data_IF_676082197988
#
_entry.id   IF_676082197988
#
_cell.length_a   1.000
_cell.length_b   1.000
_cell.length_c   1.000
_cell.angle_alpha   90.00
_cell.angle_beta   90.00
_cell.angle_gamma   90.00
#
_symmetry.space_group_name_H-M   'P 1'
#
loop_
_entity.id
_entity.type
_entity.pdbx_description
1 polymer ?
#
# COMPACT_ATOMS: atom_id res chain seq x y z
N UNK A 1 12.95 -2.13 -6.86
CA UNK A 1 12.47 -3.76 -7.06
C UNK A 1 11.15 -3.73 -6.27
N UNK A 2 10.53 -4.63 -6.57
CA UNK A 2 9.50 -5.10 -5.70
C UNK A 2 9.13 -6.37 -5.67
N UNK A 3 8.58 -6.69 -4.46
CA UNK A 3 8.53 -8.16 -3.91
C UNK A 3 7.60 -8.59 -4.66
N UNK A 4 6.59 -8.49 -5.64
CA UNK A 4 5.68 -9.43 -6.03
C UNK A 4 6.34 -9.75 -7.58
N UNK A 5 7.17 -8.77 -8.05
CA UNK A 5 7.93 -9.53 -9.31
C UNK A 5 8.87 -10.82 -9.56
N UNK A 6 9.53 -10.58 -7.74
CA UNK A 6 10.23 -12.19 -7.62
C UNK A 6 9.01 -13.53 -7.50
N UNK A 7 7.65 -13.17 -6.49
CA UNK A 7 7.08 -13.78 -6.89
C UNK A 7 6.92 -14.45 -8.01
N UNK A 8 6.15 -13.52 -8.63
CA UNK A 8 5.87 -14.00 -10.95
C UNK A 8 6.77 -15.22 -11.12
N UNK A 9 8.25 -14.59 -10.72
CA UNK A 9 9.37 -15.91 -10.99
C UNK A 9 8.97 -17.11 -10.30
N UNK A 10 8.24 -17.30 -9.36
CA UNK A 10 8.49 -18.77 -8.40
C UNK A 10 7.69 -19.67 -9.49
N UNK A 11 8.22 -20.79 -9.71
CA UNK A 11 7.52 -22.16 -10.69
C UNK A 11 6.27 -22.13 -9.94
N UNK A 12 5.91 -22.36 -8.90
CA UNK A 12 4.53 -23.25 -8.62
C UNK A 12 3.85 -21.61 -7.98
N UNK A 13 4.13 -20.31 -8.50
CA UNK A 13 3.37 -18.96 -8.10
C UNK A 13 2.14 -18.98 -8.83
N UNK A 14 2.09 -19.28 -10.23
CA UNK A 14 0.54 -19.67 -11.04
C UNK A 14 -0.15 -20.42 -10.70
N UNK A 15 0.35 -21.97 -10.24
CA UNK A 15 -0.15 -22.86 -10.18
C UNK A 15 -0.82 -23.03 -8.55
N UNK A 16 -0.27 -21.95 -7.52
CA UNK A 16 -0.83 -22.08 -6.26
C UNK A 16 -1.96 -21.12 -6.77
N UNK A 17 -1.75 -19.57 -7.17
CA UNK A 17 -2.79 -18.79 -7.20
C UNK A 17 -4.06 -19.21 -7.90
N UNK A 18 -4.11 -20.46 -8.91
CA UNK A 18 -5.52 -20.65 -9.26
C UNK A 18 -5.90 -21.63 -8.49
N UNK A 19 -5.08 -22.65 -7.47
CA UNK A 19 -5.58 -23.46 -6.37
C UNK A 19 -6.52 -22.78 -4.97
N UNK A 20 -5.23 -22.02 -4.80
CA UNK A 20 -5.44 -21.03 -3.61
C UNK A 20 -5.25 -19.31 -3.63
N UNK A 21 -5.71 -18.64 -4.07
CA UNK A 21 -5.36 -16.99 -4.30
C UNK A 21 -4.84 -16.60 -2.67
N UNK A 22 -5.55 -16.99 -1.55
CA UNK A 22 -5.73 -16.31 -0.76
C UNK A 22 -4.36 -16.97 0.04
N UNK A 23 -4.00 -18.27 -0.12
CA UNK A 23 -2.39 -18.80 -0.06
C UNK A 23 -1.25 -18.85 -0.64
N UNK A 24 -1.41 -18.47 -1.56
CA UNK A 24 -0.57 -18.39 -2.44
C UNK A 24 1.12 -18.03 -2.36
N UNK A 25 0.77 -16.66 -1.67
CA UNK A 25 1.74 -15.34 -1.24
C UNK A 25 2.75 -16.13 -0.49
N UNK A 26 1.64 -16.84 0.96
CA UNK A 26 2.33 -16.88 1.91
C UNK A 26 3.25 -18.54 1.80
N UNK A 27 2.60 -19.75 0.96
CA UNK A 27 3.28 -20.78 0.74
C UNK A 27 5.14 -20.64 0.07
N UNK A 28 5.24 -19.03 -0.85
CA UNK A 28 6.01 -19.32 -1.58
C UNK A 28 7.15 -18.09 -0.68
N UNK A 29 6.74 -17.57 0.32
CA UNK A 29 7.05 -16.09 1.17
C UNK A 29 8.73 -16.40 1.30
N UNK A 30 9.27 -18.23 1.65
CA UNK A 30 10.68 -18.32 2.20
C UNK A 30 11.52 -18.02 1.23
N UNK A 31 10.91 -18.55 -0.07
CA UNK A 31 11.96 -18.10 -1.56
C UNK A 31 12.07 -17.06 -2.34
N UNK A 32 10.90 -16.31 -2.50
CA UNK A 32 10.72 -15.15 -2.92
C UNK A 32 11.84 -14.02 -2.14
N UNK A 33 11.66 -14.06 -0.96
CA UNK A 33 12.37 -13.06 0.75
C UNK A 33 13.86 -13.62 0.42
N UNK A 34 14.60 -15.13 -0.39
CA UNK A 34 15.63 -15.36 -0.21
C UNK A 34 16.36 -14.78 -1.81
N UNK A 35 15.60 -15.39 -2.75
CA UNK A 35 15.85 -14.59 -3.72
C UNK A 35 15.75 -12.78 -3.91
N UNK A 36 15.19 -12.20 -2.78
CA UNK A 36 14.99 -10.64 -2.84
C UNK A 36 16.35 -10.32 -2.16
N UNK A 37 16.63 -10.85 -0.81
CA UNK A 37 17.91 -10.69 0.02
C UNK A 37 19.62 -11.27 -0.95
N UNK A 38 19.01 -11.73 -1.95
CA UNK A 38 20.37 -11.82 -3.17
C UNK A 38 20.33 -10.70 -3.85
N UNK A 39 19.39 -10.06 -4.53
CA UNK A 39 19.77 -8.72 -5.06
C UNK A 39 19.57 -7.77 -4.78
N UNK A 40 19.19 -8.00 -3.32
CA UNK A 40 20.22 -6.86 -2.47
C UNK A 40 21.44 -6.64 -2.38
N UNK A 41 21.74 -7.89 -1.84
CA UNK A 41 23.16 -8.12 -1.77
C UNK A 41 23.75 -7.74 -3.05
N UNK A 42 23.51 -8.19 -4.54
CA UNK A 42 23.87 -7.85 -5.53
C UNK A 42 24.04 -6.33 -5.98
N UNK A 43 23.11 -5.36 -5.46
CA UNK A 43 23.18 -3.99 -5.93
C UNK A 43 24.19 -3.52 -5.05
N UNK A 44 24.09 -3.57 -3.88
CA UNK A 44 25.00 -3.19 -2.77
C UNK A 44 26.32 -3.83 -2.94
N UNK A 45 27.00 -4.91 -3.50
CA UNK A 45 28.35 -5.05 -4.30
C UNK A 45 28.58 -4.47 -5.53
N UNK A 46 27.80 -3.72 -6.19
CA UNK A 46 28.03 -3.28 -7.04
C UNK A 46 27.69 -1.52 -7.00
N UNK A 47 27.44 -1.14 -6.07
CA UNK A 47 27.42 0.20 -5.55
C UNK A 47 25.69 1.08 -6.41
N UNK A 48 25.35 -0.07 -6.73
CA UNK A 48 24.05 0.55 -7.50
C UNK A 48 23.07 1.27 -6.71
N UNK A 49 22.15 2.23 -6.98
CA UNK A 49 21.03 2.93 -6.45
C UNK A 49 19.91 2.12 -6.35
N UNK A 50 19.42 1.65 -5.56
CA UNK A 50 18.19 1.23 -5.50
C UNK A 50 16.98 1.98 -5.02
N UNK A 51 15.96 1.42 -5.19
CA UNK A 51 14.19 1.78 -4.76
C UNK A 51 13.59 0.21 -4.39
N UNK A 52 13.19 0.49 -3.18
CA UNK A 52 12.71 -1.11 -3.06
C UNK A 52 11.10 -0.76 -2.28
N UNK A 53 10.49 -1.15 -3.26
CA UNK A 53 8.92 -0.43 -2.25
C UNK A 53 8.34 -1.95 -1.92
N UNK A 54 7.77 -1.66 -0.72
CA UNK A 54 7.41 -2.56 0.51
C UNK A 54 6.58 -2.49 1.36
N UNK A 55 5.90 -3.49 1.66
CA UNK A 55 4.90 -3.04 3.13
C UNK A 55 5.36 -3.69 4.23
N UNK A 56 6.12 -3.45 5.32
CA UNK A 56 6.76 -4.20 6.20
C UNK A 56 5.76 -4.61 7.11
N UNK A 57 5.66 -5.94 7.94
CA UNK A 57 4.90 -6.42 8.39
C UNK A 57 5.56 -6.36 10.41
N UNK A 58 6.62 -5.63 10.49
CA UNK A 58 7.27 -5.65 11.82
C UNK A 58 8.41 -4.85 11.39
N UNK A 59 9.00 -4.35 12.41
CA UNK A 59 10.13 -3.59 12.85
C UNK A 59 11.78 -4.04 12.04
N UNK A 60 11.42 -5.15 12.38
CA UNK A 60 12.72 -6.11 12.28
C UNK A 60 12.58 -6.15 10.42
N UNK A 61 11.47 -6.43 9.73
CA UNK A 61 11.56 -6.74 8.42
C UNK A 61 11.98 -5.09 7.74
N UNK A 62 11.98 -4.11 7.60
CA UNK A 62 12.25 -3.11 7.68
C UNK A 62 14.12 -2.84 7.56
N UNK A 63 14.64 -3.40 8.99
CA UNK A 63 15.72 -3.19 9.04
C UNK A 63 16.90 -4.37 9.04
N UNK A 64 16.27 -5.53 8.72
CA UNK A 64 16.50 -6.59 7.76
C UNK A 64 17.15 -5.86 6.12
N UNK A 65 16.41 -5.36 6.26
CA UNK A 65 16.77 -4.66 4.45
C UNK A 65 17.51 -3.62 4.47
N UNK A 66 17.12 -2.71 5.32
CA UNK A 66 17.50 -1.18 5.93
C UNK A 66 19.59 -1.36 6.07
N UNK A 67 19.45 -2.28 7.14
CA UNK A 67 20.70 -1.99 7.91
C UNK A 67 22.08 -2.91 6.73
N UNK A 68 21.93 -3.32 6.07
CA UNK A 68 22.92 -3.98 4.97
C UNK A 68 23.33 -2.88 4.04
N UNK A 69 22.48 -1.92 3.79
CA UNK A 69 22.88 -0.83 2.84
C UNK A 69 23.48 0.24 3.84
N UNK A 70 22.54 0.51 4.91
CA UNK A 70 23.78 1.66 5.82
C UNK A 70 25.01 0.99 5.90
N UNK A 71 25.23 -0.18 6.54
CA UNK A 71 26.76 -0.42 6.73
C UNK A 71 27.82 -0.44 5.51
N UNK A 72 27.05 -0.85 4.48
CA UNK A 72 27.45 -0.81 2.97
C UNK A 72 28.04 0.70 2.75
N UNK A 73 27.74 1.86 3.55
CA UNK A 73 27.62 3.15 3.43
C UNK A 73 26.77 3.92 2.37
N UNK A 74 25.69 3.09 2.24
CA UNK A 74 24.57 3.98 1.68
C UNK A 74 23.53 5.40 2.23
N UNK A 75 23.05 6.45 2.07
CA UNK A 75 22.58 7.05 2.83
C UNK A 75 20.61 6.05 2.10
N UNK A 76 20.62 6.18 3.78
CA UNK A 76 18.83 5.40 3.52
C UNK A 76 18.07 5.88 4.15
N UNK A 77 16.86 6.62 2.91
CA UNK A 77 15.82 6.96 2.82
C UNK A 77 14.77 6.00 2.91
N UNK A 78 13.61 6.69 3.64
CA UNK A 78 12.13 5.88 3.70
C UNK A 78 10.96 7.14 2.83
N UNK A 79 10.45 6.73 2.02
CA UNK A 79 9.29 7.29 1.94
C UNK A 79 8.15 6.67 2.29
N UNK A 80 7.63 7.22 2.98
CA UNK A 80 6.12 6.59 3.71
C UNK A 80 4.41 6.64 3.65
N UNK A 81 3.89 6.60 2.66
CA UNK A 81 2.80 6.40 2.55
C UNK A 81 1.81 6.68 3.56
N UNK A 82 0.80 7.71 4.06
CA UNK A 82 0.01 8.31 4.58
C UNK A 82 -1.24 7.94 4.16
N UNK A 83 -1.74 7.19 4.28
CA UNK A 83 -3.53 7.14 3.73
C UNK A 83 -4.35 6.37 4.86
N UNK A 84 -5.41 6.94 4.70
CA UNK A 84 -6.55 5.94 5.79
C UNK A 84 -6.93 4.65 5.36
N UNK A 85 -6.92 3.94 6.44
CA UNK A 85 -7.32 2.63 6.15
C UNK A 85 -8.23 1.90 5.28
N UNK A 86 -8.92 2.39 5.66
CA UNK A 86 -10.59 2.26 4.39
C UNK A 86 -10.13 2.68 3.21
N UNK A 87 -9.06 3.63 2.83
CA UNK A 87 -8.90 4.02 1.84
C UNK A 87 -7.91 3.13 1.20
N UNK A 88 -6.44 2.54 1.53
CA UNK A 88 -5.98 1.06 1.35
C UNK A 88 -6.65 0.35 1.69
N UNK A 89 -7.21 -0.22 2.00
CA UNK A 89 -8.47 -1.99 1.48
C UNK A 89 -8.86 -1.01 0.50
N UNK A 90 -9.64 -0.18 0.30
CA UNK A 90 -10.08 0.05 -1.24
C UNK A 90 -9.49 0.03 -2.65
N UNK A 91 -7.84 0.35 -2.29
CA UNK A 91 -7.08 0.60 -3.12
C UNK A 91 -6.37 -1.23 -3.89
N UNK A 92 -6.53 -1.77 -2.64
CA UNK A 92 -6.14 -3.15 -2.71
C UNK A 92 -7.29 -4.06 -3.36
N UNK A 93 -8.33 -3.98 -2.85
CA UNK A 93 -9.71 -4.48 -3.93
C UNK A 93 -9.62 -3.88 -5.45
N UNK A 94 -9.19 -2.55 -5.52
CA UNK A 94 -9.50 -2.10 -6.86
C UNK A 94 -8.33 -2.70 -7.78
N UNK A 95 -6.89 -2.55 -7.24
CA UNK A 95 -6.23 -3.63 -7.84
C UNK A 95 -6.52 -5.11 -8.51
N UNK A 96 -7.03 -6.19 -7.72
CA UNK A 96 -7.75 -7.12 -7.42
C UNK A 96 -8.83 -7.33 -8.54
N UNK A 97 -9.61 -5.93 -8.65
CA UNK A 97 -10.92 -6.12 -9.44
C UNK A 97 -10.41 -5.80 -11.17
N UNK A 98 -9.63 -5.00 -11.64
CA UNK A 98 -8.10 -4.64 -12.18
C UNK A 98 -7.85 -5.62 -13.31
N UNK A 99 -7.19 -6.32 -12.02
CA UNK A 99 -6.47 -7.83 -12.67
C UNK A 99 -7.12 -9.09 -13.27
N UNK A 100 -8.30 -8.67 -12.43
CA UNK A 100 -9.53 -9.67 -12.95
C UNK A 100 -10.13 -9.11 -14.31
N UNK A 101 -10.31 -8.05 -14.67
CA UNK A 101 -11.10 -7.37 -15.81
C UNK A 101 -9.92 -7.65 -16.93
N UNK A 102 -8.59 -7.69 -16.83
CA UNK A 102 -7.60 -7.65 -17.91
C UNK A 102 -7.55 -9.38 -18.42
N UNK A 103 -8.28 -10.45 -17.55
CA UNK A 103 -8.34 -11.89 -17.71
C UNK A 103 -6.44 -12.33 -16.73
N UNK A 104 -6.07 -11.38 -15.78
CA UNK A 104 -4.91 -12.07 -14.96
C UNK A 104 -6.03 -12.80 -13.64
N UNK A 105 -4.83 -13.69 -12.91
CA UNK A 105 -5.51 -14.36 -11.92
C UNK A 105 -4.54 -13.43 -10.76
N UNK A 106 -5.37 -12.62 -9.63
CA UNK A 106 -4.66 -11.71 -8.89
C UNK A 106 -4.78 -12.75 -8.19
N UNK A 107 -3.73 -12.44 -6.96
CA UNK A 107 -4.24 -12.70 -5.49
C UNK A 107 -4.64 -11.32 -4.62
N UNK A 108 -5.86 -11.99 -4.15
CA UNK A 108 -6.75 -10.90 -3.02
C UNK A 108 -5.91 -10.95 -1.73
N UNK A 109 -5.65 -9.36 -1.11
CA UNK A 109 -5.36 -9.49 -0.37
C UNK A 109 -6.23 -9.54 0.95
N UNK A 110 -5.58 -10.27 1.70
CA UNK A 110 -6.96 -10.58 2.91
C UNK A 110 -6.79 -9.41 3.73
N UNK A 111 -7.74 -9.39 4.79
CA UNK A 111 -8.00 -8.45 6.11
C UNK A 111 -6.55 -8.66 7.11
N UNK A 112 -6.74 -10.01 7.23
CA UNK A 112 -5.21 -10.00 8.16
C UNK A 112 -4.02 -9.57 7.74
N UNK A 113 -3.62 -9.87 6.53
CA UNK A 113 -2.97 -9.47 5.41
C UNK A 113 -2.01 -8.43 5.35
N UNK A 114 -3.26 -7.38 5.06
CA UNK A 114 -3.67 -5.99 5.01
C UNK A 114 -3.11 -5.38 6.41
N UNK A 115 -4.06 -6.02 7.46
CA UNK A 115 -4.26 -5.09 9.02
C UNK A 115 -2.47 -5.61 9.98
N UNK A 116 -1.74 -6.25 9.46
CA UNK A 116 -0.12 -6.82 10.06
C UNK A 116 0.94 -6.13 9.31
N UNK A 117 0.54 -5.39 8.27
CA UNK A 117 1.59 -4.33 7.36
C UNK A 117 1.04 -2.99 7.76
N UNK A 118 -0.35 -2.12 7.59
CA UNK A 118 -0.93 -1.55 8.28
C UNK A 118 -0.60 -1.01 9.39
N UNK A 119 -0.65 -1.84 10.16
CA UNK A 119 -0.72 -1.28 11.61
C UNK A 119 0.71 -1.05 11.91
N UNK A 120 1.55 -2.53 11.51
CA UNK A 120 2.92 -2.17 11.72
C UNK A 120 3.83 -1.29 11.63
N UNK A 121 3.51 -0.84 9.97
CA UNK A 121 4.07 0.56 9.36
C UNK A 121 4.03 2.07 10.54
N UNK A 122 3.38 1.89 11.51
CA UNK A 122 3.59 2.93 12.66
C UNK A 122 4.53 2.58 13.51
N UNK A 123 4.66 1.18 14.27
CA UNK A 123 5.76 1.05 14.90
C UNK A 123 7.10 1.02 13.64
N UNK A 124 6.94 0.40 13.14
CA UNK A 124 8.85 0.87 11.85
C UNK A 124 8.60 2.19 11.21
N UNK A 125 7.76 2.94 11.90
CA UNK A 125 8.05 4.61 11.25
C UNK A 125 8.56 5.00 12.76
N UNK A 126 8.17 5.08 13.73
CA UNK A 126 8.80 5.22 15.09
C UNK A 126 10.16 4.79 15.41
N UNK A 127 10.48 3.35 15.41
CA UNK A 127 11.79 2.77 15.17
C UNK A 127 12.67 3.67 13.95
N UNK A 128 12.26 4.03 13.21
CA UNK A 128 13.01 4.72 11.76
C UNK A 128 13.35 6.33 12.37
N UNK A 129 12.44 6.74 13.03
CA UNK A 129 12.63 8.21 13.46
C UNK A 129 14.03 7.85 14.14
N UNK A 130 13.64 6.97 15.08
CA UNK A 130 15.33 6.67 16.21
C UNK A 130 16.50 6.50 15.72
N UNK A 131 16.50 5.69 15.00
CA UNK A 131 17.73 4.85 14.11
C UNK A 131 18.73 5.53 13.43
N UNK A 132 20.11 5.63 13.60
CA UNK A 132 21.02 6.54 13.15
C UNK A 132 21.33 6.06 12.14
N UNK A 133 20.80 4.74 11.12
CA UNK A 133 20.89 3.99 9.75
C UNK A 133 20.03 5.10 8.83
N UNK A 134 19.10 5.16 9.47
CA UNK A 134 18.21 6.16 8.77
C UNK A 134 18.34 7.46 8.17
N UNK A 135 18.54 8.16 7.05
CA UNK A 135 19.48 9.17 6.83
C UNK A 135 17.73 10.15 6.80
N UNK A 136 16.71 9.75 6.59
CA UNK A 136 16.00 10.57 6.01
C UNK A 136 14.52 10.05 6.33
N UNK A 137 13.10 10.33 6.39
CA UNK A 137 11.96 10.17 6.25
C UNK A 137 10.74 10.89 5.64
N UNK A 138 10.75 11.03 4.61
CA UNK A 138 9.62 11.59 4.04
C UNK A 138 7.95 11.27 3.90
N UNK A 139 6.88 11.67 4.81
CA UNK A 139 5.16 11.06 4.74
C UNK A 139 4.98 11.73 3.82
N UNK A 140 4.59 11.11 2.69
CA UNK A 140 3.37 11.54 1.85
C UNK A 140 2.00 11.25 1.36
N UNK A 141 1.42 11.77 1.06
CA UNK A 141 0.06 11.26 0.35
C UNK A 141 -0.05 10.85 -0.62
N UNK A 142 -1.17 10.30 -0.97
CA UNK A 142 -1.74 9.56 -2.12
C UNK A 142 -1.36 10.27 -3.63
N UNK A 143 -1.37 11.45 -3.58
CA UNK A 143 -1.24 12.97 -4.29
C UNK A 143 0.45 12.71 -4.66
N UNK A 144 1.32 12.37 -3.58
CA UNK A 144 2.20 12.60 -4.09
C UNK A 144 2.62 13.93 -3.02
N UNK A 145 2.17 14.90 -2.06
CA UNK A 145 2.28 15.97 -1.63
C UNK A 145 2.77 15.36 -0.50
N UNK A 146 4.20 15.76 0.07
CA UNK A 146 5.06 15.48 1.32
C UNK A 146 3.95 16.32 2.38
N UNK A 147 3.96 15.64 3.32
CA UNK A 147 3.47 16.30 4.74
C UNK A 147 4.58 16.70 5.69
N UNK A 148 5.58 15.75 5.61
CA UNK A 148 7.07 16.04 6.52
C UNK A 148 8.19 14.94 6.06
N UNK A 149 9.02 15.69 5.93
CA UNK A 149 10.14 15.81 5.62
C UNK A 149 11.16 15.38 7.16
N UNK A 150 11.52 14.44 7.51
CA UNK A 150 12.33 14.15 9.21
C UNK A 150 13.49 13.99 8.59
N UNK A 151 14.67 14.69 9.20
CA UNK A 151 15.86 14.41 9.07
C UNK A 151 16.65 13.90 10.45
N UNK A 152 17.73 13.27 10.91
CA UNK A 152 17.40 13.10 12.56
C UNK A 152 18.97 14.35 12.84
N UNK A 153 17.88 14.91 14.21
CA UNK A 153 17.87 15.70 15.08
C UNK A 153 16.78 17.25 14.28
N UNK A 154 16.38 16.95 13.14
CA UNK A 154 14.90 18.03 12.42
C UNK A 154 14.07 18.13 13.41
N UNK A 155 13.02 19.24 13.44
CA UNK A 155 11.80 19.35 14.10
C UNK A 155 10.89 18.69 13.04
N UNK A 156 10.20 17.98 14.00
CA UNK A 156 8.49 16.68 13.53
C UNK A 156 8.90 15.85 14.09
N UNK A 157 7.88 14.75 14.12
CA UNK A 157 7.55 13.72 14.14
C UNK A 157 7.14 12.79 12.37
N UNK A 158 7.93 11.83 12.26
CA UNK A 158 7.39 11.36 11.06
C UNK A 158 6.33 10.19 11.17
N UNK A 159 6.38 9.54 12.32
CA UNK A 159 5.19 9.06 12.63
C UNK A 159 3.84 9.89 13.22
N UNK A 160 4.00 10.49 14.02
CA UNK A 160 2.88 11.70 14.67
C UNK A 160 1.98 11.89 12.80
N UNK A 161 2.61 12.73 12.11
CA UNK A 161 2.97 12.76 10.54
C UNK A 161 1.68 11.92 9.88
N UNK A 162 2.10 10.54 10.21
CA UNK A 162 1.60 9.45 9.57
C UNK A 162 0.06 9.23 10.54
N UNK A 163 0.14 9.00 11.53
CA UNK A 163 -0.94 9.02 12.51
C UNK A 163 -1.85 10.21 12.37
N UNK A 164 -1.23 11.36 12.30
CA UNK A 164 -2.84 12.47 11.86
C UNK A 164 -3.38 12.47 10.49
N UNK A 165 -2.59 12.02 9.65
CA UNK A 165 -3.20 11.81 7.91
C UNK A 165 -4.36 10.75 7.88
N UNK A 166 -3.77 9.25 8.99
CA UNK A 166 -4.72 8.48 8.77
C UNK A 166 -5.88 8.74 9.35
N UNK A 167 -5.69 9.67 10.32
CA UNK A 167 -6.70 9.99 11.17
C UNK A 167 -7.72 11.64 11.12
N UNK A 168 -7.34 11.94 9.36
CA UNK A 168 -7.36 12.90 9.40
C UNK A 168 -9.56 12.99 8.43
N UNK A 169 -10.30 13.37 8.84
CA UNK A 169 -11.75 13.56 8.40
C UNK A 169 -11.59 13.64 6.84
N UNK A 170 -12.25 13.10 5.97
CA UNK A 170 -12.58 13.25 4.76
C UNK A 170 -13.36 14.67 4.53
N UNK A 171 -12.83 15.18 3.24
CA UNK A 171 -14.06 16.08 2.55
C UNK A 171 -15.47 15.50 2.26
N UNK A 172 -15.94 16.26 1.68
CA UNK A 172 -17.04 16.01 1.01
C UNK A 172 -16.44 15.50 -0.27
N UNK A 173 -15.76 15.90 -0.97
CA UNK A 173 -14.83 15.76 -2.71
C UNK A 173 -14.49 14.18 -2.06
N UNK A 174 -13.37 13.54 -1.32
CA UNK A 174 -12.99 12.43 -1.15
C UNK A 174 -13.93 11.40 -0.34
N UNK A 175 -15.07 12.05 0.54
CA UNK A 175 -16.07 11.14 0.68
C UNK A 175 -16.98 10.82 -0.62
N UNK A 176 -17.23 11.49 -1.77
CA UNK A 176 -17.71 11.73 -2.29
C UNK A 176 -16.90 10.37 -3.47
N UNK A 177 -15.87 10.25 -3.72
CA UNK A 177 -15.06 9.61 -4.22
C UNK A 177 -14.80 8.31 -3.72
N UNK A 178 -14.90 8.34 -2.53
CA UNK A 178 -14.71 6.91 -1.72
C UNK A 178 -15.63 6.31 -2.09
N UNK A 179 -17.39 6.46 -2.05
CA UNK A 179 -18.11 5.88 -2.46
C UNK A 179 -18.77 5.46 -3.86
N UNK A 180 -18.24 6.35 -4.71
CA UNK A 180 -18.22 6.50 -6.24
C UNK A 180 -17.50 4.75 -6.73
N UNK A 181 -15.81 4.64 -5.80
CA UNK A 181 -15.14 3.50 -6.32
C UNK A 181 -16.03 2.66 -5.52
N UNK A 182 -16.34 2.74 -4.03
CA UNK A 182 -17.01 1.62 -3.34
C UNK A 182 -17.74 0.84 -4.06
N UNK A 183 -18.88 1.66 -4.36
CA UNK A 183 -20.06 1.24 -5.65
C UNK A 183 -19.82 0.10 -6.54
N UNK A 184 -18.23 0.87 -7.61
CA UNK A 184 -18.06 0.35 -8.20
C UNK A 184 -17.72 -1.10 -8.18
N UNK A 185 -16.66 -1.31 -7.07
CA UNK A 185 -16.17 -2.14 -6.01
C UNK A 185 -17.17 -3.33 -5.85
N UNK A 186 -18.26 -2.82 -5.24
CA UNK A 186 -19.67 -3.76 -4.94
C UNK A 186 -20.23 -4.75 -6.20
N UNK A 187 -19.98 -4.00 -7.13
CA UNK A 187 -20.96 -4.22 -8.63
C UNK A 187 -19.48 -5.65 -9.21
N UNK A 188 -18.31 -5.08 -9.25
CA UNK A 188 -16.95 -5.82 -9.43
C UNK A 188 -17.05 -6.69 -8.71
N UNK A 189 -17.33 -7.15 -7.64
CA UNK A 189 -16.62 -7.88 -6.20
C UNK A 189 -17.70 -9.02 -5.82
N UNK A 190 -19.23 -9.47 -6.58
CA UNK A 190 -19.92 -9.53 -5.55
C UNK A 190 -19.64 -10.59 -4.70
N UNK A 191 -18.73 -11.62 -4.57
CA UNK A 191 -18.07 -12.50 -3.59
C UNK A 191 -17.39 -12.23 -2.37
N UNK A 192 -17.00 -10.63 -2.75
CA UNK A 192 -16.14 -10.14 -1.28
C UNK A 192 -17.40 -8.56 -0.59
N UNK A 193 -18.29 -8.78 -1.08
CA UNK A 193 -19.67 -7.89 -0.17
C UNK A 193 -19.14 -7.78 1.54
N UNK A 194 -18.26 -8.76 1.92
CA UNK A 194 -18.03 -8.65 3.48
C UNK A 194 -16.99 -7.73 3.56
N UNK A 195 -16.05 -8.01 3.08
CA UNK A 195 -15.02 -7.27 2.70
C UNK A 195 -14.78 -5.82 2.66
N UNK A 196 -15.51 -5.70 1.23
CA UNK A 196 -16.68 -4.26 0.80
C UNK A 196 -17.05 -3.41 2.41
N UNK A 197 -17.99 -4.17 2.66
CA UNK A 197 -19.34 -3.52 3.79
C UNK A 197 -18.29 -2.97 5.14
N UNK A 198 -16.71 -3.59 5.44
CA UNK A 198 -16.02 -3.74 6.44
C UNK A 198 -15.56 -2.03 6.34
N UNK A 199 -14.84 -2.16 5.30
CA UNK A 199 -14.18 -0.66 4.66
C UNK A 199 -14.93 0.32 4.79
N UNK A 200 -16.51 0.29 5.06
CA UNK A 200 -16.82 1.13 5.10
C UNK A 200 -17.12 1.74 6.38
N UNK A 201 -17.59 0.85 7.29
CA UNK A 201 -17.09 1.03 8.61
C UNK A 201 -16.22 1.28 8.97
N UNK A 202 -15.15 1.01 8.67
CA UNK A 202 -13.76 1.68 8.59
C UNK A 202 -13.67 2.94 8.28
N UNK A 203 -14.53 3.55 7.39
CA UNK A 203 -14.17 5.13 6.93
C UNK A 203 -15.69 5.65 7.46
N UNK A 204 -16.86 5.36 7.95
CA UNK A 204 -17.62 6.05 9.09
C UNK A 204 -17.14 6.82 9.99
N UNK A 205 -16.47 6.58 10.98
CA UNK A 205 -16.09 7.82 11.69
C UNK A 205 -14.88 9.05 11.09
N UNK A 206 -14.64 8.89 10.18
CA UNK A 206 -14.06 9.80 9.49
C UNK A 206 -14.82 10.73 8.51
N UNK A 207 -16.06 10.41 8.05
CA UNK A 207 -16.92 10.79 6.85
C UNK A 207 -17.95 11.76 7.52
N UNK A 208 -17.39 12.77 6.09
CA UNK A 208 -19.02 14.12 7.17
C UNK A 208 -19.75 13.28 7.27
N UNK A 209 -21.08 14.45 8.43
CA UNK A 209 -21.80 14.28 9.47
C UNK A 209 -22.97 13.82 8.06
N UNK A 210 -23.09 15.00 7.48
CA UNK A 210 -24.49 14.63 6.23
C UNK A 210 -23.83 14.04 5.10
N UNK A 211 -22.56 12.70 5.10
CA UNK A 211 -22.37 11.64 4.30
C UNK A 211 -21.86 10.61 5.17
N UNK A 212 -22.44 10.44 6.31
CA UNK A 212 -22.61 8.96 6.78
C UNK A 212 -23.51 8.27 6.25
N UNK A 213 -23.26 7.14 5.05
CA UNK A 213 -24.56 6.04 6.10
C UNK A 213 -25.10 5.52 6.71
N UNK A 214 -26.54 5.49 7.15
CA UNK A 214 -27.16 4.77 8.18
C UNK A 214 -26.68 3.18 7.97
N UNK A 215 -26.93 2.83 6.98
CA UNK A 215 -26.82 1.79 6.01
C UNK A 215 -26.10 2.17 4.80
N UNK A 216 -25.31 1.10 3.94
CA UNK A 216 -25.07 1.08 2.52
C UNK A 216 -26.36 0.19 2.11
N UNK A 217 -27.75 0.78 1.99
CA UNK A 217 -28.61 0.29 1.12
C UNK A 217 -27.70 -0.75 -0.55
N UNK A 218 -28.56 -1.69 -0.81
CA UNK A 218 -28.05 -2.43 -1.76
C UNK A 218 -28.33 -1.29 -3.16
N UNK A 219 -27.13 -1.21 -4.27
CA UNK A 219 -27.08 -0.32 -5.14
C UNK A 219 -28.44 -0.72 -5.91
N UNK A 220 -29.11 0.30 -6.11
CA UNK A 220 -30.51 0.09 -6.92
C UNK A 220 -30.12 -0.24 -8.60
N UNK A 221 -31.26 -1.46 -8.55
CA UNK A 221 -30.64 -2.04 -10.06
C UNK A 221 -31.08 -1.30 -11.17
N UNK A 222 -31.71 0.19 -11.02
CA UNK A 222 -31.63 1.17 -11.77
C UNK A 222 -30.79 1.50 -12.76
N UNK A 223 -29.55 2.04 -12.17
CA UNK A 223 -28.37 2.77 -12.47
C UNK A 223 -28.18 1.91 -13.43
N UNK A 224 -27.86 2.00 -14.40
CA UNK A 224 -27.01 2.26 -15.49
C UNK A 224 -25.69 1.54 -15.53
N UNK A 225 -25.07 0.75 -16.22
CA UNK A 225 -23.68 0.65 -16.07
C UNK A 225 -22.77 1.93 -16.11
N UNK A 226 -21.91 2.02 -15.52
CA UNK A 226 -21.45 3.46 -15.42
C UNK A 226 -20.43 3.19 -16.16
N UNK A 227 -20.01 3.89 -17.42
CA UNK A 227 -19.21 3.93 -17.96
C UNK A 227 -17.82 3.73 -17.36
N UNK A 228 -16.88 2.76 -16.78
CA UNK A 228 -16.09 2.58 -16.07
C UNK A 228 -15.19 2.75 -16.81
N UNK A 229 -14.53 3.96 -17.80
CA UNK A 229 -13.95 4.48 -18.22
C UNK A 229 -12.37 5.08 -17.27
N UNK A 230 -11.79 3.61 -16.29
CA UNK A 230 -10.93 3.67 -15.58
C UNK A 230 -9.82 4.30 -16.67
N UNK A 231 -10.13 5.61 -17.32
CA UNK A 231 -8.79 6.31 -17.97
C UNK A 231 -7.80 6.49 -16.65
N UNK A 232 -6.69 5.75 -17.28
CA UNK A 232 -5.80 5.56 -16.27
C UNK A 232 -5.32 7.89 -15.66
N UNK A 233 -5.30 7.63 -14.33
CA UNK A 233 -4.02 8.06 -13.84
C UNK A 233 -3.05 6.89 -13.88
N UNK A 234 -2.22 6.88 -14.99
CA UNK A 234 -0.97 6.45 -15.13
C UNK A 234 -0.32 6.56 -14.14
N UNK A 235 0.11 6.10 -13.21
CA UNK A 235 1.08 6.49 -12.05
C UNK A 235 2.37 6.13 -13.04
N UNK A 236 3.05 7.39 -13.61
CA UNK A 236 4.36 7.76 -14.30
C UNK A 236 4.77 8.19 -13.02
N UNK A 237 5.60 7.00 -12.25
CA UNK A 237 6.66 7.30 -11.73
C UNK A 237 7.61 7.55 -12.56
N UNK A 238 8.02 7.89 -13.28
CA UNK A 238 9.39 8.58 -14.00
C UNK A 238 8.79 10.24 -13.80
N UNK A 239 7.86 10.71 -13.72
CA UNK A 239 7.64 12.82 -13.25
C UNK A 239 8.49 12.62 -11.85
N UNK A 240 8.77 11.80 -11.33
CA UNK A 240 9.08 11.68 -9.62
C UNK A 240 10.85 12.32 -9.29
N UNK A 241 10.88 11.52 -10.39
CA UNK A 241 13.19 12.02 -10.56
C UNK A 241 13.37 13.13 -11.83
N UNK A 242 12.35 13.82 -12.11
CA UNK A 242 12.77 15.04 -12.80
C UNK A 242 12.66 16.47 -11.94
N UNK A 243 12.53 16.36 -10.65
CA UNK A 243 12.75 18.12 -10.01
C UNK A 243 13.86 17.73 -8.70
N UNK A 244 14.65 16.78 -8.56
CA UNK A 244 16.12 16.42 -7.89
C UNK A 244 17.22 17.03 -8.52
N UNK A 245 17.29 17.74 -9.58
CA UNK A 245 18.46 17.99 -10.02
C UNK A 245 19.21 19.56 -9.88
#
# INVERSE_FOLDING_TARGET
MIGDDFKAQHPDYLRLLREDPRRAGAAIRADYRAWFAQAEQYVRERRGDVLIEGAPGSVEELFDSALPYAASGYPVELVVLAVREADSRQATALRYARSLQIGLTPRFTTRSGHRTCFHALTDVVAAAERHPAIAAITVIRRDGRALLRHEAGGAGSASWALAAERARPYTEQEAAAFFRLHHGLWRALPRHRDELQEMVELARPLMPPGMQPARIDRPHPSLGPLPVTLRGAAYDASSFFSRAA
#
